data_IF_257316104743
#
_entry.id   IF_257316104743
#
_cell.length_a   1.000
_cell.length_b   1.000
_cell.length_c   1.000
_cell.angle_alpha   90.00
_cell.angle_beta   90.00
_cell.angle_gamma   90.00
#
_symmetry.space_group_name_H-M   'P 1'
#
loop_
_entity.id
_entity.type
_entity.pdbx_description
1 polymer ?
#
# COMPACT_ATOMS: atom_id res chain seq x y z
N UNK A 1 75.01 50.78 -3.62
CA UNK A 1 73.70 50.17 -5.23
C UNK A 1 73.63 48.86 -4.30
N UNK A 2 72.23 48.82 -4.48
CA UNK A 2 70.50 48.06 -4.38
C UNK A 2 69.84 48.07 -3.51
N UNK A 3 68.99 48.42 -3.54
CA UNK A 3 67.51 48.25 -3.96
C UNK A 3 66.98 48.12 -2.16
N UNK A 4 65.85 49.05 -2.63
CA UNK A 4 64.91 49.24 -1.77
C UNK A 4 63.46 47.83 -1.98
N UNK A 5 63.07 47.05 -1.44
CA UNK A 5 61.51 46.59 -1.62
C UNK A 5 60.74 47.56 -1.46
N UNK A 6 59.59 47.84 -2.68
CA UNK A 6 58.07 47.93 -2.42
C UNK A 6 57.49 46.72 -2.83
N UNK A 7 56.35 47.04 -1.34
CA UNK A 7 55.16 46.36 -1.02
C UNK A 7 54.05 46.54 -1.86
N UNK A 8 53.84 45.39 -2.28
CA UNK A 8 52.48 45.17 -3.22
C UNK A 8 51.56 45.15 -2.68
N UNK A 9 50.86 45.66 -2.83
CA UNK A 9 49.03 46.11 -2.06
C UNK A 9 48.32 45.55 -2.92
N UNK A 10 47.53 44.08 -1.86
CA UNK A 10 46.56 43.36 -2.80
C UNK A 10 45.51 43.79 -2.50
N UNK A 11 44.49 44.24 -3.75
CA UNK A 11 43.11 44.30 -3.10
C UNK A 11 42.48 43.00 -3.49
N UNK A 12 41.82 42.48 -2.04
CA UNK A 12 40.74 41.06 -2.21
C UNK A 12 39.36 41.72 -3.00
N UNK A 13 38.92 41.72 -4.02
CA UNK A 13 37.71 41.85 -4.32
C UNK A 13 36.95 40.46 -3.61
N UNK A 14 35.95 40.40 -2.96
CA UNK A 14 35.36 39.63 -2.59
C UNK A 14 33.80 39.61 -2.99
N UNK A 15 33.67 38.66 -3.93
CA UNK A 15 32.40 38.68 -4.86
C UNK A 15 31.39 37.86 -3.86
N UNK A 16 30.39 38.34 -3.98
CA UNK A 16 29.10 38.00 -3.50
C UNK A 16 28.63 37.00 -3.37
N UNK A 17 28.55 35.69 -3.87
CA UNK A 17 28.11 34.67 -4.68
C UNK A 17 26.42 35.02 -3.71
N UNK A 18 25.03 35.18 -4.59
CA UNK A 18 23.98 35.24 -3.98
C UNK A 18 23.39 33.80 -4.56
N UNK A 19 23.67 32.71 -4.01
CA UNK A 19 23.14 31.18 -4.15
C UNK A 19 21.47 31.30 -4.03
N UNK A 20 20.79 31.81 -5.82
CA UNK A 20 19.36 31.38 -5.60
C UNK A 20 19.11 29.72 -5.27
N UNK A 21 18.47 29.71 -4.07
CA UNK A 21 17.74 28.69 -3.99
C UNK A 21 16.89 28.39 -4.49
N UNK A 22 17.18 27.23 -5.36
CA UNK A 22 15.60 26.77 -6.15
C UNK A 22 14.57 25.50 -4.72
N UNK A 23 13.33 26.12 -5.35
CA UNK A 23 12.81 26.00 -4.23
C UNK A 23 12.42 24.06 -4.00
N UNK A 24 13.24 23.57 -3.42
CA UNK A 24 12.84 22.22 -2.86
C UNK A 24 11.59 22.27 -3.38
N UNK A 25 11.44 20.61 -4.27
CA UNK A 25 9.89 20.31 -4.15
C UNK A 25 9.67 19.84 -2.64
N UNK A 26 8.82 20.11 -2.03
CA UNK A 26 8.38 20.05 -1.00
C UNK A 26 7.44 18.62 -0.75
N UNK A 27 7.20 17.83 0.16
CA UNK A 27 6.37 16.99 -0.22
C UNK A 27 4.99 17.61 0.45
N UNK A 28 3.87 17.62 -0.30
CA UNK A 28 2.60 18.29 -0.07
C UNK A 28 1.83 16.94 0.14
N UNK A 29 2.38 15.64 0.63
CA UNK A 29 1.07 15.06 1.35
C UNK A 29 0.05 15.46 2.44
N UNK A 30 -1.39 15.40 2.52
CA UNK A 30 -2.14 16.13 3.04
C UNK A 30 -1.81 14.96 4.60
N UNK A 31 -0.79 15.62 5.77
CA UNK A 31 -0.84 14.49 6.62
C UNK A 31 -1.38 14.74 7.55
N UNK A 32 -1.84 13.68 8.42
CA UNK A 32 -2.96 13.77 9.44
C UNK A 32 -2.23 13.97 10.97
N UNK A 33 -1.57 14.95 11.36
CA UNK A 33 -0.88 15.04 12.40
C UNK A 33 -2.24 14.88 13.97
N UNK A 34 -3.18 15.13 13.70
CA UNK A 34 -3.89 14.83 14.79
C UNK A 34 -4.42 13.41 15.07
N UNK A 35 -3.73 12.24 14.39
CA UNK A 35 -3.87 10.95 14.18
C UNK A 35 -2.54 10.12 14.46
N UNK A 36 -2.75 8.81 15.01
CA UNK A 36 -1.86 7.91 15.02
C UNK A 36 -2.85 6.51 14.10
N UNK A 37 -2.19 6.06 13.45
CA UNK A 37 -2.75 4.50 13.07
C UNK A 37 -1.82 3.58 13.58
N UNK A 38 -2.67 3.00 14.65
CA UNK A 38 -1.76 1.87 15.66
C UNK A 38 -2.15 0.80 15.25
N UNK A 39 -2.74 -0.29 14.23
CA UNK A 39 -3.02 -1.40 13.20
C UNK A 39 -3.80 -1.34 12.30
N UNK A 40 -3.61 -1.72 11.22
CA UNK A 40 -4.27 -2.41 10.24
C UNK A 40 -4.60 -4.01 10.62
N UNK A 41 -5.75 -4.34 9.29
CA UNK A 41 -6.36 -5.55 9.53
C UNK A 41 -6.97 -5.35 8.30
N UNK A 42 -6.22 -6.14 7.52
CA UNK A 42 -6.86 -6.69 5.89
C UNK A 42 -7.29 -7.62 5.84
N UNK A 43 -8.33 -7.93 5.71
CA UNK A 43 -9.61 -9.44 5.17
C UNK A 43 -9.84 -9.43 3.67
N UNK A 44 -8.90 -10.34 3.24
CA UNK A 44 -8.37 -10.09 1.84
C UNK A 44 -9.07 -11.33 0.66
N UNK A 45 -10.28 -11.11 0.04
CA UNK A 45 -10.56 -12.69 -0.20
C UNK A 45 -10.44 -12.53 -1.58
N UNK A 46 -9.90 -13.80 -2.43
CA UNK A 46 -9.64 -14.04 -3.90
C UNK A 46 -9.97 -14.86 -4.80
N UNK A 47 -10.10 -15.17 -5.90
CA UNK A 47 -10.52 -15.85 -6.49
C UNK A 47 -9.60 -16.72 -7.57
N UNK A 48 -9.66 -17.58 -8.56
CA UNK A 48 -9.45 -17.91 -9.88
C UNK A 48 -10.32 -17.57 -10.50
N UNK A 49 -11.65 -17.40 -10.17
CA UNK A 49 -12.69 -17.01 -11.34
C UNK A 49 -12.44 -15.26 -12.09
N UNK A 50 -11.76 -14.57 -11.08
CA UNK A 50 -11.72 -13.64 -11.65
C UNK A 50 -10.61 -12.57 -10.53
N UNK A 51 -10.26 -11.41 -11.44
CA UNK A 51 -8.76 -10.67 -10.77
C UNK A 51 -9.72 -9.57 -9.63
N UNK A 52 -11.23 -9.77 -9.26
CA UNK A 52 -11.40 -8.97 -8.31
C UNK A 52 -11.28 -9.58 -6.89
N UNK A 53 -10.65 -8.53 -5.89
CA UNK A 53 -10.66 -8.48 -4.75
C UNK A 53 -11.82 -8.27 -4.20
N UNK A 54 -12.28 -9.16 -2.96
CA UNK A 54 -13.18 -8.21 -1.98
C UNK A 54 -12.41 -8.36 -0.30
N UNK A 55 -12.52 -7.09 0.16
CA UNK A 55 -11.94 -6.49 0.78
C UNK A 55 -12.58 -6.00 2.12
N UNK A 56 -12.23 -6.29 3.55
CA UNK A 56 -12.57 -5.51 4.56
C UNK A 56 -11.23 -5.01 5.34
N UNK A 57 -10.97 -4.00 5.32
CA UNK A 57 -10.02 -3.13 6.23
C UNK A 57 -10.34 -2.71 7.00
N UNK A 58 -9.67 -2.89 8.41
CA UNK A 58 -10.15 -2.53 9.96
C UNK A 58 -9.22 -1.53 10.12
N UNK A 59 -9.25 -0.12 10.43
CA UNK A 59 -8.29 0.90 10.73
C UNK A 59 -8.28 1.28 12.03
N UNK A 60 -7.33 0.54 13.17
CA UNK A 60 -7.38 1.08 14.77
C UNK A 60 -6.41 2.02 14.99
N UNK A 61 -7.34 3.28 15.32
CA UNK A 61 -6.45 4.82 15.50
C UNK A 61 -6.73 5.03 17.36
N UNK A 62 -5.82 6.09 17.32
CA UNK A 62 -4.92 6.96 18.25
C UNK A 62 -5.11 8.23 18.04
N UNK A 63 -5.91 9.22 18.88
CA UNK A 63 -5.97 10.38 18.58
C UNK A 63 -4.93 11.21 19.49
N UNK A 64 -4.51 12.35 19.05
CA UNK A 64 -3.56 13.07 19.06
C UNK A 64 -3.47 14.75 19.64
N UNK A 65 -4.84 14.99 19.18
CA UNK A 65 -5.20 15.92 19.45
C UNK A 65 -6.02 16.22 19.62
N UNK A 66 -7.02 17.52 19.86
CA UNK A 66 -8.56 17.83 19.97
C UNK A 66 -9.17 18.59 18.54
N UNK A 67 -10.02 18.48 18.07
CA UNK A 67 -10.47 18.60 16.67
C UNK A 67 -10.31 18.02 15.15
N UNK A 68 -10.10 16.49 15.89
CA UNK A 68 -10.01 15.42 14.57
C UNK A 68 -11.43 15.26 14.06
N UNK A 69 -12.23 15.46 13.17
CA UNK A 69 -13.72 15.33 12.38
C UNK A 69 -13.81 14.39 11.93
N UNK A 70 -12.53 13.80 10.94
CA UNK A 70 -12.70 12.69 10.02
C UNK A 70 -11.40 12.13 9.84
N UNK A 71 -10.98 11.04 9.30
CA UNK A 71 -9.61 10.45 8.63
C UNK A 71 -10.27 9.97 7.30
N UNK A 72 -9.08 10.53 6.60
CA UNK A 72 -8.68 10.47 5.66
C UNK A 72 -7.82 9.07 4.93
N UNK A 73 -8.65 8.36 4.22
CA UNK A 73 -7.33 7.45 3.79
C UNK A 73 -7.43 6.93 2.41
N UNK A 74 -6.61 6.78 1.82
CA UNK A 74 -6.03 6.53 0.17
C UNK A 74 -6.59 5.17 -0.49
N UNK A 75 -6.98 5.78 -1.18
CA UNK A 75 -8.08 4.53 -1.80
C UNK A 75 -8.33 5.05 -3.12
N UNK A 76 -7.83 3.95 -4.36
CA UNK A 76 -8.19 4.46 -5.64
C UNK A 76 -9.18 3.72 -5.89
N UNK A 77 -10.52 5.27 -6.12
CA UNK A 77 -11.77 4.76 -6.71
C UNK A 77 -11.93 3.82 -8.32
N UNK A 78 -13.00 3.30 -8.14
CA UNK A 78 -13.39 2.37 -9.20
C UNK A 78 -13.80 4.05 -10.37
N UNK A 79 -13.09 3.81 -11.58
CA UNK A 79 -13.66 4.36 -12.85
C UNK A 79 -13.90 3.50 -13.81
N UNK A 80 -15.21 3.88 -14.28
CA UNK A 80 -15.84 2.90 -15.69
C UNK A 80 -14.60 3.32 -17.01
N UNK A 81 -14.54 4.33 -17.39
CA UNK A 81 -13.31 4.59 -18.19
C UNK A 81 -11.63 4.05 -17.84
N UNK A 82 -10.93 3.90 -18.50
CA UNK A 82 -9.77 3.57 -18.26
C UNK A 82 -9.04 5.18 -18.12
N UNK A 83 -8.19 4.81 -17.17
CA UNK A 83 -7.85 6.07 -16.46
C UNK A 83 -6.41 6.75 -17.52
N UNK A 84 -5.93 7.88 -17.38
CA UNK A 84 -5.26 8.94 -18.04
C UNK A 84 -3.94 8.38 -17.42
N UNK A 85 -3.07 7.34 -17.85
CA UNK A 85 -1.49 7.18 -16.87
C UNK A 85 -0.80 8.59 -16.03
N UNK A 86 -1.50 9.99 -16.85
CA UNK A 86 -1.20 11.43 -16.45
C UNK A 86 -2.29 11.95 -15.77
N UNK A 87 -2.09 12.34 -14.70
CA UNK A 87 -2.74 13.67 -14.21
C UNK A 87 -2.34 14.93 -14.81
N UNK A 88 -3.67 16.09 -14.80
CA UNK A 88 -3.23 17.15 -15.19
C UNK A 88 -1.78 18.26 -14.90
N UNK A 89 -1.48 18.26 -15.27
CA UNK A 89 -0.08 19.02 -15.10
C UNK A 89 1.28 18.06 -15.24
N UNK A 90 0.68 16.90 -15.59
CA UNK A 90 2.30 15.90 -16.66
C UNK A 90 2.36 14.73 -15.08
N UNK A 91 1.77 14.84 -13.98
CA UNK A 91 2.18 14.12 -12.58
C UNK A 91 1.79 12.34 -12.82
N UNK A 92 2.47 11.66 -12.72
CA UNK A 92 1.71 10.65 -12.81
C UNK A 92 0.56 10.07 -12.35
N UNK A 93 -0.63 9.11 -12.59
CA UNK A 93 -1.56 9.04 -11.79
C UNK A 93 -1.35 7.39 -11.19
N UNK A 94 -1.27 7.44 -9.59
CA UNK A 94 -1.11 6.45 -9.05
C UNK A 94 -2.04 5.02 -9.20
N UNK A 95 -3.26 5.41 -9.56
CA UNK A 95 -4.00 4.62 -9.53
C UNK A 95 -5.03 4.29 -11.36
N UNK A 96 -3.46 5.02 -12.08
CA UNK A 96 -3.93 4.25 -13.57
C UNK A 96 -2.80 3.11 -14.15
N UNK A 97 -3.33 2.07 -14.67
CA UNK A 97 -2.51 1.35 -15.21
C UNK A 97 -1.41 1.78 -15.80
N UNK A 98 -0.02 0.83 -15.36
CA UNK A 98 1.19 1.50 -15.71
C UNK A 98 1.24 0.91 -17.94
N UNK A 99 1.73 2.01 -18.31
CA UNK A 99 2.12 2.17 -19.51
C UNK A 99 3.40 1.39 -20.02
N UNK A 100 2.77 -0.28 -20.27
CA UNK A 100 4.01 -0.91 -20.54
C UNK A 100 3.95 -2.03 -19.46
N UNK A 101 4.00 -3.30 -19.61
CA UNK A 101 4.49 -4.40 -19.01
C UNK A 101 6.06 -5.16 -20.10
N UNK A 102 6.95 -5.67 -19.09
CA UNK A 102 7.42 -6.54 -19.67
C UNK A 102 7.24 -7.98 -19.94
N UNK A 103 6.85 -7.95 -21.19
CA UNK A 103 6.48 -9.53 -21.94
C UNK A 103 5.50 -8.76 -22.91
N UNK A 104 5.71 -9.63 -24.28
CA UNK A 104 5.01 -9.19 -25.76
C UNK A 104 3.60 -9.33 -25.59
N UNK A 105 2.99 -8.43 -26.65
CA UNK A 105 1.46 -8.20 -26.47
C UNK A 105 0.78 -8.41 -25.41
N UNK A 106 0.43 -7.16 -24.19
CA UNK A 106 -0.50 -6.80 -23.60
C UNK A 106 -1.41 -6.71 -24.20
N UNK A 107 -2.85 -6.75 -24.42
CA UNK A 107 -3.82 -6.23 -24.69
C UNK A 107 -4.14 -5.30 -23.92
N UNK A 108 -4.75 -3.84 -24.48
CA UNK A 108 -4.79 -2.36 -23.85
C UNK A 108 -5.70 -3.12 -22.93
N UNK A 109 -5.57 -2.42 -21.63
CA UNK A 109 -6.88 -2.66 -20.56
C UNK A 109 -8.84 -2.07 -21.12
N UNK A 110 -8.81 -2.90 -21.04
CA UNK A 110 -10.38 -2.88 -21.67
C UNK A 110 -11.27 -2.99 -19.81
N UNK A 111 -12.35 -1.73 -19.52
CA UNK A 111 -12.84 -1.83 -18.72
C UNK A 111 -12.37 -0.97 -17.59
N UNK A 112 -13.58 -0.66 -16.74
CA UNK A 112 -12.66 -0.04 -15.40
C UNK A 112 -12.27 -0.77 -14.18
N UNK A 113 -10.90 0.01 -13.61
CA UNK A 113 -10.50 -0.52 -12.43
C UNK A 113 -10.31 0.65 -11.44
N UNK A 114 -10.63 0.10 -10.05
CA UNK A 114 -10.06 0.70 -8.80
C UNK A 114 -11.60 -0.11 -7.76
N UNK A 115 -11.72 0.60 -6.73
CA UNK A 115 -12.43 -0.17 -5.74
C UNK A 115 -13.03 0.46 -5.47
N UNK A 116 -14.64 0.04 -5.37
CA UNK A 116 -16.56 0.36 -4.57
C UNK A 116 -16.15 0.18 -3.53
N UNK A 117 -16.62 1.00 -2.72
CA UNK A 117 -16.78 0.68 -0.88
C UNK A 117 -18.08 0.85 -1.03
N UNK A 118 -18.43 -0.09 0.03
CA UNK A 118 -19.86 -0.90 0.00
C UNK A 118 -20.34 -0.85 1.17
N UNK A 119 -19.37 -0.46 2.12
CA UNK A 119 -19.72 0.14 3.31
C UNK A 119 -18.31 0.75 4.64
N UNK A 120 -18.78 1.52 5.36
CA UNK A 120 -18.51 1.43 6.75
C UNK A 120 -18.72 1.38 7.68
N UNK A 121 -18.14 1.04 8.47
CA UNK A 121 -18.99 0.67 10.21
C UNK A 121 -18.04 0.57 11.57
N UNK A 122 -18.22 0.74 12.27
CA UNK A 122 -18.11 0.83 13.69
C UNK A 122 -18.59 -0.02 15.02
N UNK A 123 -18.27 -1.17 14.98
CA UNK A 123 -19.15 -1.86 16.16
C UNK A 123 -20.91 -2.18 15.96
N UNK A 124 -20.56 -2.74 14.70
CA UNK A 124 -21.69 -3.25 13.58
C UNK A 124 -22.92 -1.78 13.45
N UNK A 125 -22.01 -0.50 13.71
CA UNK A 125 -23.04 0.69 13.19
C UNK A 125 -22.34 1.06 12.06
N UNK A 126 -23.39 2.02 11.09
CA UNK A 126 -22.82 2.47 9.64
C UNK A 126 -22.16 3.78 10.05
N UNK A 127 -21.17 4.15 9.87
CA UNK A 127 -20.76 5.67 9.60
C UNK A 127 -20.86 5.95 8.44
N UNK A 128 -20.85 7.42 8.39
CA UNK A 128 -21.21 8.02 6.91
C UNK A 128 -19.82 8.59 6.32
N UNK A 129 -19.88 8.09 5.17
CA UNK A 129 -18.43 8.48 4.38
C UNK A 129 -18.63 9.09 2.96
N UNK A 130 -17.36 9.84 2.56
CA UNK A 130 -17.37 10.20 1.64
C UNK A 130 -16.35 9.79 0.19
N UNK A 131 -16.72 9.12 -1.12
CA UNK A 131 -15.43 8.80 -2.03
C UNK A 131 -14.83 9.83 -2.87
N UNK A 132 -13.87 10.03 -3.28
CA UNK A 132 -13.73 11.12 -4.24
C UNK A 132 -12.17 11.49 -4.33
N UNK A 133 -11.80 11.67 -5.97
CA UNK A 133 -10.67 11.99 -5.94
C UNK A 133 -9.43 10.91 -5.22
N UNK A 134 -9.87 9.88 -5.53
CA UNK A 134 -9.06 8.53 -4.92
C UNK A 134 -8.54 8.77 -3.41
N UNK A 135 -9.25 9.51 -2.50
CA UNK A 135 -9.13 9.72 -1.01
C UNK A 135 -10.70 9.41 -0.65
N UNK A 136 -10.73 8.30 0.34
CA UNK A 136 -12.29 8.04 1.29
C UNK A 136 -11.62 8.93 2.48
N UNK A 137 -12.75 9.90 2.42
CA UNK A 137 -13.20 10.55 4.11
C UNK A 137 -14.29 9.74 4.62
N UNK A 138 -14.08 9.45 5.77
CA UNK A 138 -14.99 8.58 7.25
C UNK A 138 -15.14 9.57 8.04
N UNK A 139 -16.57 10.30 8.66
CA UNK A 139 -16.65 11.08 9.11
C UNK A 139 -16.38 10.24 10.88
N UNK A 140 -16.10 11.17 11.70
CA UNK A 140 -16.03 10.42 13.20
C UNK A 140 -17.78 10.54 13.68
N UNK A 141 -18.23 9.90 14.23
CA UNK A 141 -19.34 9.91 15.19
C UNK A 141 -19.72 10.94 15.88
N UNK A 142 -18.20 10.99 16.64
CA UNK A 142 -18.23 12.33 17.61
C UNK A 142 -16.83 12.76 17.36
N UNK A 143 -16.64 13.79 18.70
CA UNK A 143 -15.61 14.21 18.77
C UNK A 143 -14.74 13.36 20.00
N UNK A 144 -13.54 13.19 19.30
CA UNK A 144 -12.57 12.67 20.67
C UNK A 144 -11.65 13.15 20.92
N UNK A 145 -10.98 13.03 22.04
CA UNK A 145 -10.29 13.56 23.08
C UNK A 145 -8.99 12.64 22.69
N UNK A 146 -7.85 13.37 22.98
CA UNK A 146 -6.36 13.54 22.98
C UNK A 146 -5.94 11.98 23.80
N UNK A 147 -5.62 10.86 23.14
CA UNK A 147 -5.21 9.74 23.56
C UNK A 147 -6.25 8.67 23.33
N UNK A 148 -7.71 9.35 23.25
CA UNK A 148 -8.64 8.23 23.09
C UNK A 148 -8.83 7.19 21.90
N UNK A 149 -9.13 6.07 21.50
CA UNK A 149 -8.74 4.90 20.48
C UNK A 149 -10.25 4.68 19.81
N UNK A 150 -10.19 4.47 18.76
CA UNK A 150 -11.24 4.38 17.78
C UNK A 150 -10.84 3.22 16.70
N UNK A 151 -11.90 2.52 16.36
CA UNK A 151 -11.39 0.74 15.09
C UNK A 151 -12.76 1.26 14.67
N UNK A 152 -12.94 1.76 13.00
CA UNK A 152 -13.85 1.26 12.02
C UNK A 152 -13.22 0.15 11.25
N UNK A 153 -14.22 -0.30 10.37
CA UNK A 153 -13.86 -1.09 8.94
C UNK A 153 -14.67 -0.41 7.83
N UNK A 154 -13.87 -0.78 6.86
CA UNK A 154 -14.08 -0.54 5.39
C UNK A 154 -14.50 -1.93 4.43
N UNK A 155 -15.83 -1.83 4.27
CA UNK A 155 -15.84 -2.74 3.54
C UNK A 155 -15.98 -2.84 1.79
N UNK A 156 -15.34 -3.25 0.97
CA UNK A 156 -14.70 -2.70 -0.95
C UNK A 156 -14.65 -3.96 -1.28
N UNK A 157 -15.10 -3.73 -2.84
CA UNK A 157 -14.11 -4.85 -3.92
C UNK A 157 -14.06 -4.15 -5.26
N UNK A 158 -13.28 -4.47 -5.86
CA UNK A 158 -13.00 -4.33 -7.48
C UNK A 158 -11.54 -4.68 -7.89
N UNK A 159 -11.32 -4.49 -9.00
CA UNK A 159 -10.21 -5.05 -9.69
C UNK A 159 -9.34 -3.92 -9.58
N UNK A 160 -8.14 -3.55 -8.65
CA UNK A 160 -6.81 -2.92 -8.70
C UNK A 160 -6.01 -3.13 -10.39
N UNK A 161 -5.91 -1.37 -10.72
CA UNK A 161 -5.50 -1.18 -11.57
C UNK A 161 -4.06 -1.75 -11.69
N UNK A 162 -3.14 -1.13 -10.75
CA UNK A 162 -1.81 -1.51 -10.16
C UNK A 162 -1.69 -1.58 -8.92
N UNK A 163 -0.29 -1.99 -8.17
CA UNK A 163 -0.09 -2.08 -6.58
C UNK A 163 -0.27 -3.58 -6.63
N UNK A 164 -0.80 -4.36 -7.17
CA UNK A 164 -0.80 -5.95 -6.76
C UNK A 164 -1.15 -6.69 -8.40
N UNK A 165 0.13 -7.19 -8.33
CA UNK A 165 0.02 -7.88 -9.96
C UNK A 165 -0.69 -9.24 -9.99
N UNK A 166 -1.96 -9.41 -11.03
CA UNK A 166 -2.90 -10.24 -10.59
C UNK A 166 -2.77 -10.79 -12.13
N UNK A 167 -1.90 -12.35 -11.94
CA UNK A 167 -1.98 -13.02 -13.49
C UNK A 167 -1.41 -13.81 -13.78
N UNK A 168 -0.95 -14.86 -14.60
CA UNK A 168 -0.13 -16.09 -14.49
C UNK A 168 1.21 -15.82 -14.52
N UNK A 169 2.08 -16.33 -13.45
CA UNK A 169 3.59 -16.02 -13.36
C UNK A 169 4.12 -17.32 -14.88
N UNK A 170 5.10 -17.33 -15.32
CA UNK A 170 5.71 -17.79 -16.26
C UNK A 170 5.53 -19.24 -16.44
N UNK A 171 5.21 -19.96 -15.36
CA UNK A 171 4.75 -21.65 -15.69
C UNK A 171 3.42 -21.24 -16.34
N UNK A 172 2.53 -20.28 -16.23
CA UNK A 172 1.18 -20.59 -16.73
C UNK A 172 0.19 -20.35 -15.33
N UNK A 173 0.68 -20.56 -13.74
CA UNK A 173 0.28 -20.70 -13.13
C UNK A 173 -0.71 -19.01 -12.45
N UNK A 174 -1.76 -19.26 -12.23
CA UNK A 174 -2.43 -17.69 -11.64
C UNK A 174 -1.55 -17.14 -10.12
N UNK A 175 -1.44 -16.28 -9.92
CA UNK A 175 -0.54 -15.55 -8.81
C UNK A 175 -1.04 -13.83 -8.54
N UNK A 176 -0.70 -14.08 -7.53
CA UNK A 176 -0.98 -12.52 -6.63
C UNK A 176 0.28 -11.55 -6.32
N UNK A 177 0.46 -11.14 -6.54
CA UNK A 177 2.12 -10.14 -5.99
C UNK A 177 1.93 -8.90 -6.10
N UNK A 178 2.00 -8.02 -4.35
CA UNK A 178 1.91 -6.85 -4.26
C UNK A 178 2.68 -6.32 -5.13
N UNK A 179 3.15 -4.96 -5.30
CA UNK A 179 4.11 -3.83 -5.60
C UNK A 179 3.12 -2.65 -5.17
N UNK A 180 3.79 -2.06 -3.68
CA UNK A 180 2.52 -1.30 -3.39
C UNK A 180 3.60 0.10 -3.33
N UNK A 181 4.83 0.26 -3.63
CA UNK A 181 5.66 0.96 -3.83
C UNK A 181 5.38 2.26 -5.25
N UNK A 182 5.56 3.31 -4.94
CA UNK A 182 6.04 4.26 -3.91
C UNK A 182 4.75 4.38 -2.90
N UNK A 183 3.62 4.85 -3.38
CA UNK A 183 2.67 4.85 -2.82
C UNK A 183 1.11 4.28 -3.97
N UNK A 184 1.48 2.62 -4.13
CA UNK A 184 0.26 1.66 -5.03
C UNK A 184 -0.51 0.91 -4.17
N UNK A 185 0.17 0.93 -2.41
CA UNK A 185 -0.75 0.54 -1.54
C UNK A 185 -2.26 0.53 -1.66
N UNK A 186 -2.90 1.72 -1.92
CA UNK A 186 -3.88 2.39 -2.40
C UNK A 186 -4.68 2.13 -3.65
N UNK A 187 -4.38 1.34 -4.17
CA UNK A 187 -4.88 0.56 -5.53
C UNK A 187 -5.65 -0.42 -5.04
N UNK A 188 -5.36 -1.11 -3.82
CA UNK A 188 -6.21 -2.65 -3.14
C UNK A 188 -6.20 -2.67 -1.17
N UNK A 189 -5.53 -1.76 -0.85
CA UNK A 189 -6.09 -1.01 0.53
C UNK A 189 -6.16 -0.21 0.93
N UNK A 190 -7.06 0.61 1.80
CA UNK A 190 -7.43 1.75 2.01
C UNK A 190 -6.75 2.09 3.29
N UNK A 191 -5.44 2.67 3.11
CA UNK A 191 -4.25 3.34 4.06
C UNK A 191 -4.05 4.69 3.86
N UNK A 192 -3.57 4.78 4.99
CA UNK A 192 -2.64 6.82 4.99
C UNK A 192 -1.40 6.09 4.01
N UNK A 193 -1.62 6.65 2.51
CA UNK A 193 -0.37 5.59 1.71
C UNK A 193 0.68 6.66 1.56
N UNK A 194 1.47 6.89 3.13
CA UNK A 194 2.76 7.62 3.12
C UNK A 194 3.60 6.96 3.64
N UNK A 195 5.38 7.44 3.51
CA UNK A 195 5.83 6.55 4.37
C UNK A 195 6.27 6.74 5.68
N UNK A 196 5.75 8.20 5.95
CA UNK A 196 5.77 8.65 7.47
C UNK A 196 4.54 7.86 8.65
N UNK A 197 3.48 7.69 7.63
CA UNK A 197 2.57 6.42 8.30
C UNK A 197 3.02 5.19 8.27
N UNK A 198 3.40 4.49 9.41
CA UNK A 198 3.94 3.38 9.69
C UNK A 198 3.03 2.59 11.42
N UNK A 199 2.51 1.41 10.71
CA UNK A 199 1.51 0.62 11.75
C UNK A 199 2.29 -0.75 11.42
N UNK A 200 2.06 -1.77 12.73
CA UNK A 200 1.60 -2.97 12.81
C UNK A 200 0.40 -3.51 11.68
N UNK A 201 0.39 -4.39 11.60
CA UNK A 201 -0.27 -5.39 10.35
C UNK A 201 -0.70 -6.80 10.85
N UNK A 202 -2.03 -6.91 10.50
CA UNK A 202 -2.60 -8.06 10.31
C UNK A 202 -3.42 -8.60 8.90
N UNK A 203 -2.54 -9.56 8.37
CA UNK A 203 -2.91 -9.81 6.68
C UNK A 203 -3.81 -10.68 6.95
N UNK A 204 -5.18 -11.00 6.81
CA UNK A 204 -5.94 -12.00 6.93
C UNK A 204 -6.10 -12.69 5.21
N UNK A 205 -5.82 -13.44 4.96
CA UNK A 205 -6.58 -14.16 3.57
C UNK A 205 -6.94 -14.92 3.20
N UNK A 206 -8.58 -15.16 2.09
CA UNK A 206 -9.05 -16.25 2.09
C UNK A 206 -8.99 -16.38 0.51
N UNK A 207 -8.46 -17.86 0.53
CA UNK A 207 -8.13 -17.90 -1.07
C UNK A 207 -8.64 -19.77 -1.28
N UNK A 208 -8.67 -20.23 -2.59
CA UNK A 208 -8.58 -21.53 -2.88
C UNK A 208 -7.45 -22.08 -2.10
N UNK A 209 -7.80 -23.69 -1.91
CA UNK A 209 -6.79 -24.26 -0.86
C UNK A 209 -5.82 -24.62 -1.84
N UNK A 210 -5.33 -24.64 -2.32
CA UNK A 210 -4.06 -24.87 -3.25
C UNK A 210 -3.22 -23.69 -3.34
N UNK A 211 -3.40 -22.82 -3.04
CA UNK A 211 -2.61 -21.49 -2.91
C UNK A 211 -2.16 -21.50 -1.44
N UNK A 212 -0.72 -21.38 -1.79
CA UNK A 212 0.24 -20.88 -0.17
C UNK A 212 -0.09 -19.46 -0.29
N UNK A 213 -0.08 -18.82 0.61
CA UNK A 213 -0.20 -17.04 1.15
C UNK A 213 1.12 -16.78 1.96
N UNK A 214 1.94 -15.83 1.52
CA UNK A 214 3.11 -14.91 2.37
C UNK A 214 2.67 -14.11 2.43
N UNK A 215 2.80 -13.33 3.51
CA UNK A 215 3.00 -11.91 3.56
C UNK A 215 3.82 -11.32 4.99
N UNK A 216 4.06 -10.31 5.76
CA UNK A 216 4.84 -9.53 6.26
C UNK A 216 4.95 -10.47 7.65
N UNK A 217 5.72 -10.03 8.43
CA UNK A 217 5.94 -11.06 10.18
C UNK A 217 5.97 -12.59 9.67
N UNK A 218 4.97 -12.93 10.78
CA UNK A 218 4.99 -14.39 10.86
C UNK A 218 3.49 -14.83 10.45
N UNK A 219 3.08 -16.20 10.58
CA UNK A 219 1.73 -16.78 9.81
C UNK A 219 1.52 -17.28 11.59
N UNK A 220 0.31 -16.75 11.78
CA UNK A 220 -0.33 -16.75 12.86
C UNK A 220 -1.35 -18.11 12.91
N UNK A 221 -1.68 -18.32 11.91
CA UNK A 221 -3.70 -19.20 11.30
C UNK A 221 -3.09 -19.45 10.06
N UNK A 222 -3.95 -20.95 10.23
CA UNK A 222 -4.10 -21.56 9.31
C UNK A 222 -4.92 -22.77 9.31
N UNK A 223 -6.47 -21.75 8.84
CA UNK A 223 -7.57 -22.84 8.93
C UNK A 223 -8.35 -22.99 7.48
N UNK A 224 -9.06 -24.30 7.17
CA UNK A 224 -9.54 -24.83 6.01
C UNK A 224 -10.71 -24.75 6.10
N UNK A 225 -11.62 -23.99 5.01
CA UNK A 225 -12.97 -23.29 5.36
C UNK A 225 -13.55 -24.45 4.37
N UNK A 226 -15.46 -24.48 4.99
CA UNK A 226 -16.06 -25.38 3.52
C UNK A 226 -15.63 -24.97 2.01
N UNK A 227 -15.77 -25.38 1.02
CA UNK A 227 -15.84 -24.96 -0.56
C UNK A 227 -14.48 -24.79 -1.37
N UNK A 228 -13.47 -25.74 -0.44
CA UNK A 228 -12.05 -25.55 -0.59
C UNK A 228 -11.47 -24.76 -0.89
N UNK A 229 -11.88 -23.62 0.25
CA UNK A 229 -11.31 -22.43 1.05
C UNK A 229 -9.91 -22.69 1.77
N UNK A 230 -8.93 -21.97 2.02
CA UNK A 230 -8.26 -21.96 2.88
C UNK A 230 -8.36 -20.18 3.41
N UNK A 231 -8.61 -19.70 4.66
CA UNK A 231 -7.47 -18.89 5.34
C UNK A 231 -6.65 -18.62 6.09
N UNK A 232 -5.69 -18.20 5.72
CA UNK A 232 -4.46 -17.82 6.36
C UNK A 232 -4.14 -16.57 6.83
N UNK A 233 -3.44 -16.32 8.47
CA UNK A 233 -3.58 -15.10 8.46
C UNK A 233 -1.66 -14.28 9.05
N UNK A 234 -1.22 -13.97 8.72
CA UNK A 234 0.18 -13.33 8.83
C UNK A 234 -0.15 -12.03 9.78
N UNK A 235 1.00 -12.02 10.81
CA UNK A 235 0.77 -10.68 11.59
C UNK A 235 2.50 -10.44 11.60
N UNK A 236 2.51 -8.95 11.13
CA UNK A 236 3.33 -8.07 11.47
C UNK A 236 3.23 -6.75 12.78
N UNK A 237 3.97 -7.29 13.98
CA UNK A 237 4.04 -6.64 15.06
C UNK A 237 5.12 -5.25 14.84
N UNK A 238 5.66 -5.41 14.12
CA UNK A 238 6.76 -3.94 14.22
C UNK A 238 6.08 -2.92 13.00
N UNK A 239 6.02 -1.69 13.47
CA UNK A 239 5.51 -0.76 12.75
C UNK A 239 6.71 -0.48 11.17
N UNK A 240 5.31 -0.57 10.07
CA UNK A 240 6.25 -0.60 9.02
C UNK A 240 5.04 0.45 8.34
N UNK A 241 5.89 0.97 6.82
CA UNK A 241 5.10 1.57 6.32
C UNK A 241 3.98 0.70 5.45
N UNK A 242 3.19 1.60 4.42
CA UNK A 242 2.14 0.93 3.87
C UNK A 242 3.14 0.67 2.39
N UNK A 243 4.42 1.30 2.03
CA UNK A 243 5.02 0.85 0.90
C UNK A 243 5.41 -0.69 1.07
N UNK A 244 5.94 -1.06 2.42
CA UNK A 244 6.47 -2.31 2.35
C UNK A 244 5.81 -3.47 2.80
N UNK A 245 3.98 -2.90 2.62
CA UNK A 245 3.20 -4.32 3.26
C UNK A 245 3.06 -4.92 2.10
N UNK A 246 3.26 -6.21 2.22
CA UNK A 246 3.52 -7.30 1.07
C UNK A 246 2.86 -8.47 0.95
N UNK A 247 2.81 -8.90 0.01
CA UNK A 247 1.57 -10.18 -0.47
C UNK A 247 2.02 -11.16 -1.46
N UNK A 248 1.90 -11.66 -1.14
CA UNK A 248 2.59 -13.09 -2.14
C UNK A 248 1.15 -14.70 -2.14
N UNK A 249 0.30 -14.82 -3.16
CA UNK A 249 -0.35 -16.01 -3.34
C UNK A 249 -0.01 -16.60 -4.76
N UNK A 250 0.10 -17.92 -4.60
CA UNK A 250 0.79 -18.67 -5.44
C UNK A 250 0.81 -20.44 -5.01
N UNK A 251 0.24 -21.30 -6.16
CA UNK A 251 0.62 -22.48 -5.57
C UNK A 251 2.27 -22.77 -5.35
N UNK A 252 2.72 -22.44 -4.24
CA UNK A 252 4.14 -22.62 -3.93
C UNK A 252 4.76 -23.91 -3.61
N UNK A 253 5.52 -24.56 -4.37
CA UNK A 253 6.45 -25.34 -3.25
C UNK A 253 7.34 -24.19 -2.07
N UNK A 254 7.25 -24.56 -0.78
CA UNK A 254 7.64 -24.02 0.75
C UNK A 254 8.47 -24.75 1.28
N UNK A 255 9.90 -24.45 1.44
CA UNK A 255 10.77 -24.86 2.43
C UNK A 255 11.04 -24.42 3.53
N UNK A 256 11.47 -25.22 4.74
CA UNK A 256 11.28 -24.57 6.20
C UNK A 256 12.83 -25.09 6.36
N UNK A 257 14.13 -24.10 5.91
CA UNK A 257 15.30 -24.69 6.09
C UNK A 257 16.02 -24.71 7.45
N UNK A 258 15.65 -23.59 8.40
CA UNK A 258 16.43 -23.31 9.52
C UNK A 258 15.88 -22.43 10.29
N UNK A 259 16.60 -21.87 11.25
CA UNK A 259 15.80 -21.04 12.02
C UNK A 259 17.28 -19.68 12.15
N UNK A 260 17.57 -18.76 12.38
CA UNK A 260 18.54 -17.70 13.14
C UNK A 260 18.10 -16.76 13.58
N UNK A 261 18.84 -16.90 15.16
CA UNK A 261 18.03 -16.11 16.12
C UNK A 261 16.71 -16.20 16.84
N UNK A 262 15.98 -17.37 16.52
CA UNK A 262 14.17 -17.29 17.18
C UNK A 262 14.16 -16.91 15.60
N UNK A 263 14.19 -16.86 14.50
CA UNK A 263 13.45 -16.22 13.52
C UNK A 263 13.66 -17.62 12.52
N UNK A 264 12.51 -17.54 11.70
CA UNK A 264 12.46 -19.28 11.08
C UNK A 264 12.72 -18.83 9.80
N UNK A 265 13.60 -19.62 8.86
CA UNK A 265 13.78 -19.16 7.46
C UNK A 265 13.20 -20.44 6.67
N UNK A 266 12.56 -19.92 5.43
CA UNK A 266 11.71 -20.24 4.65
C UNK A 266 11.89 -19.96 3.08
N UNK A 267 11.89 -20.42 2.08
CA UNK A 267 11.88 -20.06 0.61
C UNK A 267 10.57 -20.71 0.40
N UNK A 268 10.18 -19.92 -0.74
CA UNK A 268 8.76 -20.02 -1.14
C UNK A 268 9.08 -19.84 -2.77
N UNK A 269 8.85 -20.97 -3.74
CA UNK A 269 9.41 -21.20 -4.84
C UNK A 269 7.76 -21.43 -6.07
N UNK A 270 8.19 -20.85 -6.89
CA UNK A 270 7.18 -21.62 -8.19
C UNK A 270 7.36 -23.07 -8.15
N UNK A 271 6.22 -24.12 -8.65
CA UNK A 271 6.04 -25.11 -8.85
C UNK A 271 6.74 -25.37 -10.35
N UNK A 272 7.38 -26.07 -10.65
CA UNK A 272 8.20 -26.41 -12.32
C UNK A 272 7.32 -27.34 -12.27
N UNK A 273 6.46 -28.07 -12.82
CA UNK A 273 6.18 -29.50 -13.22
C UNK A 273 6.84 -29.81 -14.63
N UNK A 274 7.75 -30.74 -14.02
CA UNK A 274 8.93 -30.97 -15.58
C UNK A 274 7.95 -32.11 -16.81
N UNK A 275 7.80 -31.60 -17.65
CA UNK A 275 7.69 -32.66 -18.57
C UNK A 275 5.88 -32.49 -19.39
N UNK A 276 5.07 -31.48 -19.48
CA UNK A 276 3.96 -30.71 -19.73
C UNK A 276 4.63 -29.26 -20.99
#
# INVERSE_FOLDING_TARGET
MRIRGAGSTGWRVTALLLALSAPALTDTYPRQPGIRITNYTFDITLSDASNELVVEDTVAVQFLGPDVTGIDLDLCKYSGPVRSPQMAGGIPDPCAEPTGGRGGNATPPTGGRGMTITAVTSGGEALSFRHENDRLHVNLPRRFRNGDRYEFTVSYHGVPATGILIGNNKYGDRSFFSNPWPHKARNYLAVVDHPSMKAPELTKVTAPRHYQVISNGSIVEQTDLPNSLRRTVWKESSPICTCLMSLGVAPFAVDYFGEYHGIPLSSWVYIVVPGF
#
